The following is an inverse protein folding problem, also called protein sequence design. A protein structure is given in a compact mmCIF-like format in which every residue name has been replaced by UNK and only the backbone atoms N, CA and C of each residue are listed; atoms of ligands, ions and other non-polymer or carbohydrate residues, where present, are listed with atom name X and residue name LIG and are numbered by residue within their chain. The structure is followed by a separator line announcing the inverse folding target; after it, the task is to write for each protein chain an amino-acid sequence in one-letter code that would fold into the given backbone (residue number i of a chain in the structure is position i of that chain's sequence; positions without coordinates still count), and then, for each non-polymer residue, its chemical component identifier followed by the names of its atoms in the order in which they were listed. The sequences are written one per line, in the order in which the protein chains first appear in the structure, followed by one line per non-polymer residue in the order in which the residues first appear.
data_IF_933185941822
#
_entry.id   IF_933185941822
#
_cell.length_a   1.000
_cell.length_b   1.000
_cell.length_c   1.000
_cell.angle_alpha   90.00
_cell.angle_beta   90.00
_cell.angle_gamma   90.00
#
_symmetry.space_group_name_H-M   'P 1'
#
loop_
_entity.id
_entity.type
_entity.pdbx_description
1 polymer ?
#
# COMPACT_ATOMS: atom_id res chain seq x y z
N UNK A 1 9.87 12.42 -5.03
CA UNK A 1 8.85 12.07 -3.70
C UNK A 1 8.41 10.36 -3.89
N UNK A 2 8.23 9.84 -3.22
CA UNK A 2 7.92 8.18 -3.38
C UNK A 2 6.48 8.18 -3.82
N UNK A 3 6.04 7.80 -4.51
CA UNK A 3 4.45 7.11 -4.99
C UNK A 3 4.61 5.56 -5.52
N UNK A 4 4.03 4.40 -4.78
CA UNK A 4 4.18 3.29 -5.38
C UNK A 4 2.61 2.64 -5.90
N UNK A 5 2.61 1.49 -6.56
CA UNK A 5 1.08 1.61 -6.93
C UNK A 5 0.44 0.24 -6.88
N UNK A 6 -1.29 0.16 -6.77
CA UNK A 6 -1.68 -0.96 -6.51
C UNK A 6 -1.87 -1.57 -7.56
N UNK A 7 -1.52 -2.36 -8.71
CA UNK A 7 -1.64 -3.38 -9.74
C UNK A 7 -2.68 -3.66 -9.33
N UNK A 8 -3.80 -3.66 -10.71
CA UNK A 8 -4.77 -4.41 -10.76
C UNK A 8 -4.27 -5.97 -11.07
N UNK A 9 -5.00 -6.72 -10.66
CA UNK A 9 -4.91 -8.20 -10.82
C UNK A 9 -5.67 -9.31 -11.58
N UNK A 10 -6.69 -8.22 -12.04
CA UNK A 10 -7.94 -9.01 -13.20
C UNK A 10 -7.46 -8.67 -14.15
N UNK A 11 -8.58 -8.86 -15.07
CA UNK A 11 -7.92 -8.80 -16.77
C UNK A 11 -7.24 -9.37 -17.19
N UNK A 12 -6.65 -9.39 -18.62
CA UNK A 12 -5.50 -9.93 -19.57
C UNK A 12 -4.23 -9.78 -18.65
N UNK A 13 -3.45 -11.23 -18.57
CA UNK A 13 -1.87 -10.83 -17.73
C UNK A 13 -0.74 -9.76 -19.15
N UNK A 14 -1.46 -9.62 -19.95
CA UNK A 14 -0.43 -8.81 -20.57
C UNK A 14 -1.02 -7.20 -20.23
N UNK A 15 -2.19 -7.03 -19.43
CA UNK A 15 -2.25 -5.76 -18.75
C UNK A 15 -1.58 -5.45 -17.73
N UNK A 16 -1.85 -6.55 -16.53
CA UNK A 16 -0.96 -6.75 -15.51
C UNK A 16 0.51 -6.58 -15.81
N UNK A 17 1.01 -7.11 -16.74
CA UNK A 17 2.34 -7.03 -16.67
C UNK A 17 2.66 -5.79 -17.73
N UNK A 18 1.95 -5.25 -18.23
CA UNK A 18 2.49 -3.63 -18.89
C UNK A 18 1.79 -2.66 -17.82
N UNK A 19 0.82 -2.83 -16.93
CA UNK A 19 1.05 -1.68 -16.07
C UNK A 19 1.89 -1.99 -14.72
N UNK A 20 3.25 -3.08 -14.84
CA UNK A 20 4.01 -3.32 -13.83
C UNK A 20 5.10 -2.79 -14.80
N UNK A 21 5.23 -2.94 -15.67
CA UNK A 21 6.24 -2.72 -16.97
C UNK A 21 6.55 -1.12 -16.77
N UNK A 22 5.21 -0.35 -16.79
CA UNK A 22 5.26 1.21 -17.23
C UNK A 22 5.48 1.55 -15.84
N UNK A 23 4.66 1.32 -14.72
CA UNK A 23 5.00 1.73 -13.24
C UNK A 23 6.88 1.76 -12.94
N UNK A 24 7.45 0.15 -13.62
CA UNK A 24 8.55 0.75 -13.25
C UNK A 24 9.31 1.19 -14.07
N UNK A 25 9.20 1.96 -15.28
CA UNK A 25 10.18 2.70 -15.87
C UNK A 25 9.45 4.16 -15.72
N UNK A 26 8.63 4.45 -15.29
CA UNK A 26 7.90 5.51 -14.66
C UNK A 26 8.82 5.65 -13.00
N UNK A 27 9.16 5.24 -12.64
CA UNK A 27 9.97 4.72 -11.54
C UNK A 27 9.15 4.62 -10.06
N UNK A 28 7.68 4.00 -9.91
CA UNK A 28 7.17 4.01 -9.01
C UNK A 28 7.88 3.48 -7.91
N UNK A 29 7.77 3.90 -6.78
CA UNK A 29 8.64 3.40 -5.62
C UNK A 29 8.40 1.72 -5.14
N UNK A 30 7.03 1.08 -5.50
CA UNK A 30 6.90 -0.20 -5.19
C UNK A 30 5.10 -0.44 -6.21
N UNK A 31 5.68 -1.70 -6.32
CA UNK A 31 4.36 -2.25 -7.24
C UNK A 31 3.61 -3.50 -6.12
N UNK A 32 2.60 -3.24 -5.74
CA UNK A 32 1.67 -3.98 -4.59
C UNK A 32 0.44 -4.68 -5.55
N UNK A 33 0.89 -6.19 -5.04
CA UNK A 33 -0.73 -6.53 -5.48
C UNK A 33 -1.84 -7.30 -4.36
N UNK A 34 -2.62 -7.20 -4.11
CA UNK A 34 -3.97 -7.73 -3.48
C UNK A 34 -4.13 -8.58 -3.96
N UNK A 35 -4.23 -9.28 -2.40
CA UNK A 35 -4.66 -11.18 -2.65
C UNK A 35 -6.20 -11.41 -2.03
N UNK A 36 -7.09 -10.62 -3.39
CA UNK A 36 -8.66 -11.16 -2.51
C UNK A 36 -9.18 -12.37 -3.64
N UNK A 37 -10.02 -12.11 -5.29
CA UNK A 37 -10.61 -12.89 -6.36
C UNK A 37 -9.77 -12.97 -6.95
N UNK A 38 -9.02 -11.97 -7.29
CA UNK A 38 -8.58 -12.67 -8.53
C UNK A 38 -7.09 -13.33 -8.72
N UNK A 39 -6.11 -12.73 -9.52
CA UNK A 39 -4.66 -13.51 -9.34
C UNK A 39 -4.30 -13.95 -8.48
N UNK A 40 -3.34 -15.26 -7.51
CA UNK A 40 -2.58 -15.19 -6.57
C UNK A 40 -1.50 -14.20 -6.59
N UNK A 41 -1.83 -13.44 -5.34
CA UNK A 41 -0.57 -12.18 -5.16
C UNK A 41 1.00 -12.68 -5.17
N UNK A 42 1.28 -13.57 -4.94
CA UNK A 42 2.80 -14.06 -4.87
C UNK A 42 2.95 -14.79 -5.68
N UNK A 43 2.37 -15.65 -6.57
CA UNK A 43 2.63 -16.14 -8.04
C UNK A 43 2.85 -14.72 -9.01
N UNK A 44 1.96 -13.62 -8.83
CA UNK A 44 1.99 -12.69 -9.71
C UNK A 44 3.38 -11.82 -9.40
N UNK A 45 3.76 -11.60 -8.08
CA UNK A 45 4.78 -10.61 -8.04
C UNK A 45 5.79 -11.78 -8.47
N UNK A 46 5.92 -13.08 -8.17
CA UNK A 46 6.92 -13.64 -8.56
C UNK A 46 7.03 -13.74 -10.32
N UNK A 47 6.56 -13.61 -10.86
CA UNK A 47 5.98 -13.19 -12.21
C UNK A 47 6.72 -12.17 -12.94
N UNK A 48 6.35 -10.85 -12.01
CA UNK A 48 6.63 -9.81 -12.29
C UNK A 48 8.21 -9.15 -11.88
N UNK A 49 8.87 -9.80 -10.72
CA UNK A 49 10.49 -10.01 -10.49
C UNK A 49 11.03 -9.73 -11.64
N UNK A 50 11.20 -10.13 -12.70
CA UNK A 50 12.24 -10.33 -13.93
C UNK A 50 11.60 -8.71 -14.53
N UNK A 51 10.27 -8.41 -14.79
CA UNK A 51 9.89 -7.11 -15.77
C UNK A 51 10.03 -5.82 -14.83
N UNK A 52 10.12 -6.04 -13.51
CA UNK A 52 9.98 -4.98 -12.64
C UNK A 52 11.49 -4.72 -11.80
N UNK A 53 12.69 -4.75 -12.41
CA UNK A 53 13.93 -5.08 -12.01
C UNK A 53 14.74 -4.00 -10.69
N UNK A 54 13.90 -2.74 -10.78
CA UNK A 54 14.08 -1.78 -10.10
C UNK A 54 13.43 -1.14 -9.07
N UNK A 55 11.88 -1.71 -9.32
CA UNK A 55 11.50 -1.41 -8.24
C UNK A 55 10.38 -2.53 -7.09
N UNK A 56 10.37 -2.50 -5.86
CA UNK A 56 10.31 -3.02 -5.01
C UNK A 56 8.87 -4.07 -4.98
N UNK A 57 8.49 -5.18 -4.78
CA UNK A 57 7.24 -5.41 -5.01
C UNK A 57 6.67 -5.55 -3.59
N UNK A 58 4.99 -5.68 -3.50
CA UNK A 58 5.05 -5.93 -1.91
C UNK A 58 3.54 -6.77 -2.33
N UNK A 59 3.30 -7.64 -1.46
CA UNK A 59 1.38 -7.61 -1.36
C UNK A 59 0.83 -7.02 -0.56
N UNK A 60 -0.45 -6.68 -0.79
CA UNK A 60 -0.96 -5.13 0.08
C UNK A 60 -3.14 -5.73 -0.09
N UNK A 61 -2.89 -6.61 0.70
CA UNK A 61 -2.33 -7.28 1.53
C UNK A 61 -2.69 -8.74 1.14
N UNK A 62 -2.22 -9.71 1.64
CA UNK A 62 -2.15 -11.27 2.09
C UNK A 62 -2.85 -11.67 3.30
N UNK A 63 -3.95 -12.46 3.30
CA UNK A 63 -4.48 -12.92 4.76
C UNK A 63 -4.07 -13.64 5.14
N UNK A 64 -3.70 -13.51 6.51
CA UNK A 64 -2.84 -14.59 7.20
C UNK A 64 -3.58 -16.03 7.78
N UNK A 65 -4.57 -16.22 6.88
CA UNK A 65 -5.79 -17.44 6.81
C UNK A 65 -5.74 -18.00 5.96
N UNK A 66 -4.79 -17.58 5.19
CA UNK A 66 -4.92 -18.46 3.42
C UNK A 66 -3.63 -19.58 3.55
N UNK A 67 -2.49 -19.37 4.48
CA UNK A 67 -1.53 -20.03 4.38
C UNK A 67 -1.05 -20.07 5.55
N UNK A 68 -0.81 -21.42 6.45
CA UNK A 68 -0.11 -21.33 7.71
C UNK A 68 1.43 -20.47 7.63
N UNK A 69 1.58 -20.10 8.79
CA UNK A 69 3.11 -19.45 8.94
C UNK A 69 4.21 -19.62 8.41
N UNK A 70 4.42 -21.39 8.37
CA UNK A 70 5.26 -22.19 7.79
C UNK A 70 5.33 -22.08 6.29
N UNK A 71 4.33 -22.05 5.61
CA UNK A 71 3.61 -21.99 3.97
C UNK A 71 3.95 -19.91 3.69
N UNK A 72 3.74 -19.43 4.64
CA UNK A 72 4.06 -17.99 3.81
C UNK A 72 5.50 -17.58 4.07
N UNK A 73 6.25 -18.16 5.48
CA UNK A 73 7.52 -18.05 5.47
C UNK A 73 8.06 -18.37 4.32
N UNK A 74 7.82 -19.57 3.86
CA UNK A 74 8.85 -19.98 3.03
C UNK A 74 8.13 -19.29 1.51
N UNK A 75 6.74 -18.64 0.58
CA UNK A 75 6.42 -18.33 0.13
C UNK A 75 6.71 -17.03 -0.02
N UNK A 76 7.00 -15.91 1.19
CA UNK A 76 7.70 -14.61 0.81
C UNK A 76 9.00 -15.04 1.20
N UNK A 77 9.96 -15.31 1.22
CA UNK A 77 11.24 -15.57 1.15
C UNK A 77 11.72 -16.65 0.03
N UNK A 78 10.94 -16.40 -0.68
CA UNK A 78 10.85 -16.87 -1.90
C UNK A 78 10.57 -16.38 -3.11
N UNK A 79 9.54 -15.32 -3.08
CA UNK A 79 9.42 -14.10 -3.63
C UNK A 79 10.61 -13.14 -3.87
N UNK A 80 11.23 -12.77 -2.62
CA UNK A 80 12.23 -12.07 -2.07
C UNK A 80 13.57 -12.32 -2.46
N UNK A 81 13.38 -13.63 -2.90
CA UNK A 81 14.98 -14.35 -3.22
C UNK A 81 14.65 -13.91 -5.32
N UNK A 82 13.39 -14.33 -5.50
CA UNK A 82 13.21 -14.33 -7.35
C UNK A 82 13.42 -12.52 -7.31
N UNK A 83 13.68 -11.97 -6.73
CA UNK A 83 13.26 -10.30 -6.66
C UNK A 83 14.61 -9.27 -5.77
N UNK A 84 15.54 -10.30 -6.01
CA UNK A 84 16.71 -9.79 -4.98
C UNK A 84 16.73 -8.97 -3.91
N UNK A 85 15.77 -9.25 -2.61
CA UNK A 85 15.71 -8.82 -1.51
C UNK A 85 14.95 -7.54 -1.79
N UNK A 86 13.81 -7.38 -2.78
CA UNK A 86 13.02 -5.91 -2.65
C UNK A 86 11.62 -6.01 -2.44
N UNK A 87 11.32 -7.68 -1.90
CA UNK A 87 10.02 -7.80 -1.25
C UNK A 87 9.68 -7.24 0.04
N UNK A 88 8.66 -6.84 0.15
CA UNK A 88 7.60 -6.24 1.51
C UNK A 88 6.78 -7.59 1.95
N UNK A 89 6.48 -8.05 2.76
CA UNK A 89 4.93 -8.69 3.42
C UNK A 89 4.06 -8.13 4.06
N UNK A 90 2.93 -7.58 2.97
CA UNK A 90 2.21 -6.58 3.79
C UNK A 90 1.07 -8.18 3.84
N UNK A 91 0.39 -7.88 5.07
CA UNK A 91 -0.26 -8.95 5.68
C UNK A 91 -1.44 -8.45 6.67
N UNK A 92 -2.92 -9.09 6.38
CA UNK A 92 -4.35 -8.69 6.93
C UNK A 92 -4.41 -9.81 7.65
N UNK A 93 -5.82 -8.97 8.06
CA UNK A 93 -6.63 -10.46 8.74
C UNK A 93 -8.11 -11.09 7.72
N UNK A 94 -8.32 -10.32 6.38
CA UNK A 94 -9.12 -10.13 5.54
C UNK A 94 -10.71 -9.82 6.19
N UNK A 95 -12.17 -9.93 5.75
CA UNK A 95 -13.24 -9.75 5.86
C UNK A 95 -13.30 -10.88 6.36
N UNK A 96 -13.99 -10.56 7.36
CA UNK A 96 -15.13 -12.52 8.23
C UNK A 96 -15.93 -12.92 7.34
N UNK A 97 -16.42 -11.99 6.70
CA UNK A 97 -17.69 -12.73 5.68
C UNK A 97 -16.60 -13.68 4.90
N UNK A 98 -15.98 -12.61 3.54
CA UNK A 98 -15.00 -13.25 2.92
C UNK A 98 -14.40 -14.60 3.03
N UNK A 99 -13.33 -14.29 4.43
CA UNK A 99 -12.87 -15.70 5.04
C UNK A 99 -13.52 -16.77 5.14
N UNK A 100 -14.70 -16.83 6.25
CA UNK A 100 -15.44 -18.12 6.03
C UNK A 100 -16.48 -18.44 4.57
N UNK A 101 -16.69 -17.88 4.02
CA UNK A 101 -17.23 -18.08 2.88
C UNK A 101 -17.09 -18.53 1.53
N UNK A 102 -15.88 -17.49 1.40
CA UNK A 102 -14.88 -18.34 0.15
C UNK A 102 -13.80 -18.85 0.73
N UNK A 103 -13.07 -18.54 1.60
CA UNK A 103 -11.83 -19.80 2.10
C UNK A 103 -12.24 -20.98 2.95
N UNK A 104 -13.61 -21.17 3.88
CA UNK A 104 -14.01 -21.71 5.01
C UNK A 104 -12.96 -21.60 6.01
N UNK A 105 -12.18 -20.23 6.33
CA UNK A 105 -11.42 -19.99 7.40
C UNK A 105 -12.24 -19.26 8.07
N UNK A 106 -11.83 -19.48 9.71
CA UNK A 106 -12.40 -18.55 11.25
C UNK A 106 -11.67 -17.75 11.05
N UNK A 107 -11.97 -16.52 11.60
CA UNK A 107 -11.03 -15.24 12.26
C UNK A 107 -11.69 -15.40 13.53
N UNK A 108 -10.43 -15.74 14.70
CA UNK A 108 -11.02 -15.94 16.06
C UNK A 108 -10.80 -14.16 16.58
N UNK A 109 -9.36 -14.50 17.32
CA UNK A 109 -9.06 -13.34 17.79
C UNK A 109 -7.69 -12.41 16.96
N UNK A 110 -8.13 -11.93 16.19
CA UNK A 110 -7.46 -10.96 15.22
C UNK A 110 -5.71 -10.27 15.61
N UNK A 111 -6.33 -9.88 16.91
CA UNK A 111 -4.82 -8.94 17.06
C UNK A 111 -3.73 -9.80 17.76
N UNK A 112 -4.58 -11.14 18.88
CA UNK A 112 -3.63 -11.73 18.78
C UNK A 112 -3.09 -13.33 18.06
N UNK A 113 -3.98 -13.52 17.06
CA UNK A 113 -3.52 -14.28 15.93
C UNK A 113 -2.66 -13.53 14.82
N UNK A 114 -2.79 -12.26 14.67
CA UNK A 114 -1.45 -11.32 13.87
C UNK A 114 -0.46 -11.34 14.56
N UNK A 115 -0.24 -11.02 15.89
CA UNK A 115 0.87 -11.45 16.36
C UNK A 115 1.53 -12.56 16.63
N UNK A 116 0.90 -13.19 16.90
CA UNK A 116 1.29 -15.01 16.47
C UNK A 116 2.01 -15.22 15.21
N UNK A 117 0.90 -14.92 14.29
CA UNK A 117 1.67 -15.59 12.79
C UNK A 117 2.54 -14.82 12.70
N UNK A 118 3.07 -13.15 13.30
CA UNK A 118 4.22 -12.22 12.55
C UNK A 118 5.44 -12.81 13.41
N UNK A 119 4.78 -13.61 14.62
CA UNK A 119 6.55 -13.97 15.14
C UNK A 119 6.59 -14.85 14.88
N UNK A 120 5.89 -16.00 14.53
CA UNK A 120 6.40 -17.17 13.51
C UNK A 120 6.89 -16.89 12.65
N UNK A 121 6.33 -16.27 11.31
CA UNK A 121 6.85 -16.14 10.11
C UNK A 121 8.71 -15.37 10.43
N UNK A 122 8.63 -14.46 11.88
CA UNK A 122 10.09 -13.75 11.67
C UNK A 122 10.75 -14.90 12.40
N UNK A 123 10.41 -15.83 13.20
CA UNK A 123 11.20 -17.10 13.91
C UNK A 123 11.27 -17.69 13.18
N UNK A 124 11.16 -18.27 11.99
CA UNK A 124 11.37 -18.88 10.69
C UNK A 124 12.54 -18.79 10.02
N UNK A 125 12.18 -17.34 9.33
CA UNK A 125 13.47 -16.53 8.35
C UNK A 125 14.49 -16.66 9.72
N UNK A 126 14.40 -16.65 10.69
CA UNK A 126 15.53 -16.74 12.49
C UNK A 126 16.30 -17.78 11.74
N UNK A 127 15.99 -19.01 11.50
CA UNK A 127 16.21 -20.30 11.46
C UNK A 127 15.50 -20.94 12.59
N UNK A 128 14.66 -20.77 13.22
CA UNK A 128 14.37 -21.20 14.10
C UNK A 128 12.82 -22.47 13.59
N UNK A 129 13.20 -23.61 13.85
CA UNK A 129 12.50 -24.97 13.07
C UNK A 129 11.48 -25.37 13.85
N UNK A 130 11.30 -24.76 15.19
CA UNK A 130 10.17 -25.34 15.49
C UNK A 130 9.50 -23.94 16.12
N UNK A 131 8.06 -24.02 16.06
CA UNK A 131 7.19 -22.67 16.69
C UNK A 131 5.62 -23.23 17.21
N UNK A 132 5.69 -22.85 18.50
CA UNK A 132 4.18 -23.35 19.19
C UNK A 132 3.35 -22.23 19.48
N UNK A 133 2.65 -21.97 18.91
CA UNK A 133 1.68 -20.79 19.73
C UNK A 133 0.02 -20.99 19.99
N UNK A 134 -0.92 -20.50 20.09
CA UNK A 134 -2.27 -20.92 20.64
C UNK A 134 -2.92 -21.75 19.47
N UNK A 135 -3.09 -20.74 18.54
CA UNK A 135 -3.45 -21.14 16.97
C UNK A 135 -2.71 -21.73 16.23
N UNK A 136 -1.27 -21.68 15.63
CA UNK A 136 -0.48 -22.31 14.96
C UNK A 136 0.53 -22.89 15.31
N UNK A 137 1.28 -23.98 14.68
CA UNK A 137 1.98 -25.11 15.63
C UNK A 137 2.98 -25.54 14.00
N UNK A 138 4.12 -25.44 14.04
CA UNK A 138 5.07 -25.95 12.51
C UNK A 138 5.98 -26.24 13.18
N UNK A 139 6.34 -27.03 12.75
CA UNK A 139 8.30 -27.90 12.99
C UNK A 139 9.07 -28.06 11.57
N UNK A 140 8.10 -26.65 10.76
CA UNK A 140 8.94 -26.44 9.57
C UNK A 140 10.23 -25.68 9.69
N UNK A 141 11.58 -26.05 9.18
CA UNK A 141 12.63 -25.52 8.87
C UNK A 141 13.11 -24.88 6.94
N UNK A 142 14.07 -24.35 7.11
CA UNK A 142 14.62 -24.29 5.75
C UNK A 142 15.57 -25.34 5.39
N UNK A 143 15.45 -25.73 4.63
CA UNK A 143 17.13 -26.66 3.70
C UNK A 143 17.39 -26.15 2.78
N UNK A 144 18.45 -26.13 3.13
CA UNK A 144 19.65 -25.42 1.61
C UNK A 144 19.12 -24.20 1.14
N UNK A 145 18.65 -23.21 1.76
CA UNK A 145 18.00 -21.86 1.40
C UNK A 145 17.67 -21.41 2.88
N UNK A 146 18.42 -20.36 2.97
CA UNK A 146 18.53 -18.80 3.90
C UNK A 146 17.78 -17.95 3.23
N UNK A 147 16.76 -17.77 4.15
CA UNK A 147 15.97 -16.00 3.73
C UNK A 147 16.54 -15.52 4.00
N UNK A 148 16.59 -13.86 3.66
CA UNK A 148 17.12 -12.82 3.89
C UNK A 148 16.38 -12.46 5.06
N UNK A 149 17.26 -11.86 6.40
CA UNK A 149 16.55 -11.71 7.23
C UNK A 149 16.18 -10.27 7.43
N UNK A 150 15.14 -9.67 8.29
CA UNK A 150 14.15 -8.80 8.03
C UNK A 150 13.67 -8.18 6.91
N UNK A 151 13.17 -8.99 6.02
CA UNK A 151 12.41 -8.64 5.06
C UNK A 151 10.86 -8.24 5.70
N UNK A 152 10.57 -6.60 5.39
CA UNK A 152 10.02 -6.10 5.70
C UNK A 152 8.30 -6.40 5.80
N UNK A 153 7.74 -6.09 7.38
CA UNK A 153 6.37 -6.94 7.56
C UNK A 153 5.51 -5.51 7.64
N UNK A 154 4.27 -5.62 6.56
CA UNK A 154 3.50 -4.24 6.72
C UNK A 154 2.44 -5.27 7.53
N UNK A 155 1.05 -4.62 7.93
CA UNK A 155 -0.28 -4.81 8.49
C UNK A 155 -1.06 -3.82 7.86
N UNK A 156 -1.79 -4.01 7.57
CA UNK A 156 -3.45 -3.90 7.02
C UNK A 156 -3.56 -3.25 8.06
N UNK A 157 -4.24 -2.40 8.51
CA UNK A 157 -5.30 -1.46 10.40
C UNK A 157 -6.17 -0.50 9.89
N UNK A 158 -6.98 -0.64 9.97
CA UNK A 158 -7.82 0.61 10.53
C UNK A 158 -8.32 0.85 11.50
N UNK A 159 -8.55 -0.11 12.62
CA UNK A 159 -9.12 -0.23 14.33
C UNK A 159 -7.66 -0.02 14.97
N UNK A 160 -7.73 1.37 16.09
CA UNK A 160 -6.60 1.23 17.10
C UNK A 160 -5.88 0.41 17.10
N UNK A 161 -7.02 -0.59 17.97
CA UNK A 161 -5.89 -1.85 18.42
C UNK A 161 -4.97 -3.12 17.17
N UNK A 162 -5.59 -2.09 16.24
CA UNK A 162 -4.30 -3.11 15.13
C UNK A 162 -3.92 -1.90 14.48
N UNK A 163 -3.78 -0.57 14.87
CA UNK A 163 -2.45 0.16 14.39
C UNK A 163 -1.70 0.18 15.39
N UNK A 164 -1.93 0.10 16.55
CA UNK A 164 -1.11 0.15 17.70
C UNK A 164 -0.40 -1.55 17.38
N UNK A 165 -0.88 -2.20 17.45
CA UNK A 165 -0.46 -3.61 17.01
C UNK A 165 0.84 -3.83 15.83
N UNK A 166 0.20 -2.74 14.47
CA UNK A 166 1.39 -2.46 13.50
C UNK A 166 2.59 -1.87 13.96
N UNK A 167 2.11 -0.61 14.74
CA UNK A 167 3.18 -0.07 14.94
C UNK A 167 4.42 -0.60 15.78
N UNK A 168 3.70 -1.71 17.05
CA UNK A 168 4.37 -2.70 17.71
C UNK A 168 5.70 -3.61 17.10
N UNK A 169 5.04 -4.61 16.03
CA UNK A 169 5.29 -5.52 15.73
C UNK A 169 5.88 -5.49 13.93
N UNK A 170 5.37 -4.20 13.33
CA UNK A 170 5.45 -4.44 12.10
C UNK A 170 6.13 -3.42 12.12
N UNK A 171 6.90 -3.44 10.54
CA UNK A 171 7.55 -2.36 9.65
C UNK A 171 6.97 -1.37 8.99
N UNK A 172 5.59 -1.84 9.00
CA UNK A 172 4.80 -0.31 8.03
C UNK A 172 3.08 -0.52 7.97
N UNK A 173 2.49 0.44 7.90
CA UNK A 173 1.06 0.03 8.20
C UNK A 173 0.47 0.03 6.65
N UNK A 174 -0.28 -0.19 6.21
CA UNK A 174 -1.17 -0.38 4.93
C UNK A 174 -2.42 0.12 5.22
N UNK A 175 -3.32 1.26 4.36
CA UNK A 175 -4.86 1.59 4.57
C UNK A 175 -5.26 2.02 3.63
N UNK A 176 -6.35 1.25 3.69
CA UNK A 176 -7.17 1.52 2.78
C UNK A 176 -8.67 1.98 3.01
N UNK A 177 -9.17 2.38 2.04
CA UNK A 177 -10.27 3.86 1.78
C UNK A 177 -10.60 4.90 3.28
N UNK A 178 -9.00 5.24 3.67
CA UNK A 178 -8.76 5.69 4.48
C UNK A 178 -8.51 7.29 4.31
N UNK A 179 -9.37 8.11 4.87
CA UNK A 179 -9.49 9.44 4.36
C UNK A 179 -8.18 10.10 4.99
N UNK A 180 -7.61 11.14 4.30
CA UNK A 180 -6.18 12.28 5.09
C UNK A 180 -6.89 12.48 6.54
N UNK A 181 -8.16 12.83 7.11
CA UNK A 181 -8.44 13.44 8.39
C UNK A 181 -8.23 11.83 9.25
N UNK A 182 -8.59 11.11 8.59
CA UNK A 182 -8.13 9.87 9.74
C UNK A 182 -7.30 9.36 9.98
N UNK A 183 -6.13 9.60 9.08
CA UNK A 183 -4.72 9.46 9.11
C UNK A 183 -4.10 10.31 10.27
N UNK A 184 -4.31 11.71 9.90
CA UNK A 184 -3.39 12.63 10.71
C UNK A 184 -4.16 12.68 12.03
N UNK A 185 -5.10 12.38 12.89
CA UNK A 185 -5.93 12.76 13.95
C UNK A 185 -6.00 11.27 14.43
N UNK A 186 -5.88 10.25 13.86
CA UNK A 186 -6.00 8.94 14.72
C UNK A 186 -4.90 8.24 14.24
N UNK A 187 -4.56 7.71 13.11
CA UNK A 187 -3.62 6.65 12.83
C UNK A 187 -2.11 7.20 13.38
N UNK A 188 -1.80 8.19 12.85
CA UNK A 188 -0.22 8.86 13.09
C UNK A 188 0.12 9.09 14.90
N UNK A 189 -1.15 9.61 15.42
CA UNK A 189 -0.65 9.78 16.86
C UNK A 189 -1.00 8.06 17.59
N UNK A 190 -1.07 7.46 17.02
CA UNK A 190 -1.48 6.21 17.53
C UNK A 190 0.15 5.31 17.25
N UNK A 191 0.48 5.79 16.06
CA UNK A 191 1.76 4.84 15.68
C UNK A 191 3.02 5.35 16.73
N UNK A 192 2.38 7.20 16.84
CA UNK A 192 3.77 8.08 16.96
C UNK A 192 3.90 7.38 19.26
N UNK A 193 2.79 7.19 19.80
CA UNK A 193 2.45 7.07 21.08
C UNK A 193 3.33 5.76 21.08
N UNK A 194 2.88 4.16 20.65
CA UNK A 194 3.35 3.23 20.68
C UNK A 194 5.41 3.30 20.46
N UNK A 195 5.81 3.71 19.03
CA UNK A 195 7.02 3.26 19.10
C UNK A 195 7.72 4.69 19.84
N UNK A 196 7.33 5.63 20.55
CA UNK A 196 7.96 6.60 21.58
C UNK A 196 7.92 6.06 22.91
N UNK A 197 7.03 4.88 23.46
CA UNK A 197 7.14 4.13 24.81
C UNK A 197 7.58 2.69 24.11
N UNK A 198 8.15 2.64 23.10
CA UNK A 198 9.44 1.82 22.82
C UNK A 198 10.79 2.37 22.49
N UNK A 199 10.65 3.22 22.32
CA UNK A 199 12.15 3.87 22.04
C UNK A 199 12.44 3.88 20.95
N UNK A 200 11.58 3.83 19.52
CA UNK A 200 11.30 3.61 18.30
C UNK A 200 11.41 5.07 17.75
N UNK A 201 11.89 5.35 16.24
CA UNK A 201 11.71 6.50 15.56
C UNK A 201 10.45 6.38 14.67
N UNK A 202 9.62 7.62 14.81
CA UNK A 202 8.47 7.18 13.34
C UNK A 202 8.99 7.15 12.49
N UNK A 203 9.95 7.66 12.25
CA UNK A 203 10.75 7.87 10.70
C UNK A 203 10.94 6.47 9.76
N UNK A 204 11.16 5.71 11.03
CA UNK A 204 11.58 3.95 10.68
C UNK A 204 10.33 3.24 10.50
N UNK A 205 9.16 4.14 10.09
CA UNK A 205 7.96 3.18 9.78
C UNK A 205 6.89 3.81 8.55
N UNK A 206 6.95 2.70 7.71
CA UNK A 206 5.99 3.27 6.83
C UNK A 206 4.62 3.82 7.16
N UNK A 207 3.96 4.11 5.79
CA UNK A 207 2.54 4.40 6.35
C UNK A 207 1.91 4.85 4.65
N UNK A 208 1.84 3.08 4.05
CA UNK A 208 1.11 3.40 2.64
C UNK A 208 -0.68 3.29 2.72
N UNK A 209 -0.70 4.43 2.19
CA UNK A 209 -2.38 4.49 2.00
C UNK A 209 -2.80 4.49 0.72
N UNK A 210 -3.68 3.44 0.37
CA UNK A 210 -4.29 3.37 -0.67
C UNK A 210 -5.14 4.61 -1.25
N UNK A 211 -4.91 5.37 -2.47
CA UNK A 211 -5.23 6.26 -2.78
C UNK A 211 -6.46 6.11 -4.64
N UNK A 212 -7.46 5.62 -4.40
CA UNK A 212 -8.35 5.40 -5.56
C UNK A 212 -8.32 6.57 -6.40
N UNK A 213 -7.66 6.32 -7.47
CA UNK A 213 -7.44 7.60 -8.41
C UNK A 213 -7.37 7.34 -10.05
N UNK A 214 -8.00 8.44 -10.92
CA UNK A 214 -8.58 8.01 -12.26
C UNK A 214 -7.86 9.14 -12.78
N UNK A 215 -7.26 9.52 -14.02
CA UNK A 215 -6.91 10.80 -14.46
C UNK A 215 -7.66 10.70 -16.06
N UNK A 216 -8.87 11.47 -15.95
CA UNK A 216 -9.93 11.60 -16.65
C UNK A 216 -10.84 12.93 -16.76
N UNK A 217 -11.44 13.14 -17.97
CA UNK A 217 -11.95 14.24 -17.86
C UNK A 217 -13.80 13.45 -17.60
N UNK A 218 -14.40 12.12 -17.59
CA UNK A 218 -14.97 11.85 -17.10
C UNK A 218 -15.47 11.22 -15.63
N UNK A 219 -15.48 12.72 -14.54
CA UNK A 219 -15.34 12.61 -13.33
C UNK A 219 -16.89 11.59 -12.91
N UNK A 220 -17.65 12.15 -13.45
CA UNK A 220 -18.63 11.29 -13.44
C UNK A 220 -19.06 10.08 -12.95
N UNK A 221 -18.34 9.36 -14.37
CA UNK A 221 -18.14 7.71 -14.43
C UNK A 221 -17.00 7.07 -13.21
N UNK A 222 -16.13 7.88 -13.14
CA UNK A 222 -14.90 7.99 -12.14
C UNK A 222 -15.78 7.86 -10.57
N UNK A 223 -16.49 9.10 -10.39
CA UNK A 223 -17.27 8.96 -8.70
C UNK A 223 -18.53 7.82 -8.63
N UNK A 224 -18.95 7.46 -9.49
CA UNK A 224 -19.67 6.08 -9.74
C UNK A 224 -18.92 4.75 -9.57
N UNK A 225 -17.80 4.63 -9.81
CA UNK A 225 -16.74 3.80 -9.84
C UNK A 225 -16.57 3.55 -8.25
N UNK A 226 -16.21 4.88 -8.09
CA UNK A 226 -15.51 4.38 -6.68
C UNK A 226 -16.61 4.39 -5.92
N UNK A 227 -17.78 4.72 -6.05
CA UNK A 227 -19.24 4.88 -4.78
C UNK A 227 -19.33 3.60 -4.83
N UNK A 228 -19.42 2.37 -5.81
CA UNK A 228 -19.76 1.15 -6.45
C UNK A 228 -18.42 0.34 -5.15
N UNK A 229 -17.36 0.73 -5.33
CA UNK A 229 -16.12 0.12 -4.39
C UNK A 229 -16.67 0.06 -3.27
N UNK A 230 -17.02 1.40 -2.22
CA UNK A 230 -17.07 2.16 -1.21
C UNK A 230 -18.54 1.35 -0.25
N UNK A 231 -19.43 1.08 -1.43
CA UNK A 231 -20.77 0.58 -0.94
C UNK A 231 -20.49 -0.79 -0.24
N UNK A 232 -19.42 -2.14 -0.38
CA UNK A 232 -19.38 -2.83 0.35
C UNK A 232 -18.26 -2.51 1.74
N UNK A 233 -17.71 -1.24 1.82
CA UNK A 233 -16.88 -0.71 3.04
C UNK A 233 -18.26 -0.07 4.00
N UNK A 234 -18.70 0.63 3.18
CA UNK A 234 -20.01 0.61 4.37
C UNK A 234 -20.68 -0.20 4.77
N UNK A 235 -20.57 -1.27 4.58
CA UNK A 235 -21.37 -2.60 5.00
C UNK A 235 -20.23 -3.06 6.45
N UNK A 236 -19.08 -2.68 6.61
CA UNK A 236 -18.00 -3.56 7.03
C UNK A 236 -18.23 -2.77 8.56
N UNK A 237 -18.66 -3.47 9.86
CA UNK A 237 -18.32 -2.25 11.05
C UNK A 237 -16.74 -1.50 11.10
N UNK A 238 -15.63 -1.96 11.17
CA UNK A 238 -14.23 -1.29 11.04
C UNK A 238 -14.42 -0.12 10.55
N UNK A 239 -14.53 -0.19 8.94
CA UNK A 239 -14.80 1.26 8.05
C UNK A 239 -15.85 2.19 8.44
N UNK A 240 -16.64 1.68 8.55
CA UNK A 240 -18.19 2.47 9.68
C UNK A 240 -17.59 3.22 10.62
N UNK A 241 -16.64 2.51 11.41
CA UNK A 241 -15.83 3.51 12.67
C UNK A 241 -15.12 4.23 12.27
N UNK A 242 -14.25 3.86 11.24
CA UNK A 242 -13.11 4.99 10.70
C UNK A 242 -14.01 5.94 10.03
N UNK A 243 -15.04 5.86 9.02
CA UNK A 243 -15.60 7.10 8.30
C UNK A 243 -16.31 7.89 9.34
N UNK A 244 -16.69 7.33 10.30
CA UNK A 244 -17.55 8.29 11.83
C UNK A 244 -16.62 8.94 12.17
N UNK A 245 -15.43 8.38 12.80
CA UNK A 245 -14.21 8.92 13.34
C UNK A 245 -13.66 9.95 12.56
N UNK A 246 -13.60 10.01 11.29
CA UNK A 246 -13.05 10.89 9.98
C UNK A 246 -14.35 11.80 9.72
N UNK A 247 -15.42 12.19 10.52
CA UNK A 247 -16.74 13.11 10.30
C UNK A 247 -17.20 12.80 9.23
N UNK A 248 -17.40 11.53 8.53
CA UNK A 248 -18.18 10.98 7.97
C UNK A 248 -19.67 10.42 8.31
N UNK A 249 -20.06 10.67 9.71
CA UNK A 249 -21.29 9.87 10.16
C UNK A 249 -22.26 10.52 9.23
N UNK A 250 -22.47 11.54 9.16
CA UNK A 250 -24.04 11.67 8.34
C UNK A 250 -23.88 10.84 7.08
N UNK A 251 -22.59 10.29 6.14
CA UNK A 251 -22.79 9.44 5.21
C UNK A 251 -23.13 8.29 5.79
N UNK A 252 -22.63 7.83 6.70
CA UNK A 252 -23.17 6.39 7.20
C UNK A 252 -24.93 6.34 8.02
N UNK A 253 -25.00 7.61 8.20
CA UNK A 253 -26.50 7.36 8.49
C UNK A 253 -27.15 7.64 7.33
N UNK A 254 -27.26 8.01 6.43
CA UNK A 254 -27.61 8.72 5.24
C UNK A 254 -27.78 7.21 4.53
N UNK A 255 -26.30 6.61 4.04
CA UNK A 255 -26.67 5.04 3.77
C UNK A 255 -27.56 4.04 4.38
N UNK A 256 -27.71 3.85 5.98
CA UNK A 256 -28.40 3.08 6.52
C UNK A 256 -29.90 4.14 6.25
N UNK A 257 -30.45 4.51 5.99
CA UNK A 257 -31.75 5.47 5.84
C UNK A 257 -32.28 5.35 4.01
N UNK A 258 -31.28 4.87 3.39
CA UNK A 258 -31.45 4.79 1.78
C UNK A 258 -32.25 3.46 1.63
N UNK A 259 -33.66 3.82 1.62
CA UNK A 259 -34.95 3.15 0.88
C UNK A 259 -35.27 2.99 -0.45
N UNK A 260 -34.13 2.31 -1.25
CA UNK A 260 -34.66 1.95 -2.52
C UNK A 260 -32.94 1.04 -2.98
N UNK A 261 -32.77 0.36 -2.20
CA UNK A 261 -31.70 -0.74 -2.15
C UNK A 261 -30.53 0.22 -2.82
N UNK A 262 -29.53 -0.86 -3.24
CA UNK A 262 -28.35 -0.26 -3.53
C UNK A 262 -27.46 1.19 -4.58
N UNK A 263 -28.74 0.88 -5.25
CA UNK A 263 -28.74 2.42 -6.53
C UNK A 263 -29.13 3.94 -5.26
N UNK A 264 -30.12 3.64 -4.19
CA UNK A 264 -30.02 4.76 -3.39
C UNK A 264 -29.02 4.44 -2.43
N UNK A 265 -27.97 3.80 -2.16
CA UNK A 265 -27.48 3.80 -1.06
C UNK A 265 -25.71 4.24 -1.64
N UNK A 266 -25.10 3.82 -3.29
CA UNK A 266 -24.61 4.34 -3.85
C UNK A 266 -24.54 6.03 -3.97
N UNK A 267 -26.13 6.50 -3.79
CA UNK A 267 -26.00 7.82 -4.12
C UNK A 267 -26.29 8.71 -2.25
N UNK A 268 -26.52 7.61 -1.54
CA UNK A 268 -26.49 7.96 -0.15
C UNK A 268 -24.66 8.80 0.35
N UNK A 269 -23.77 8.05 -0.24
CA UNK A 269 -22.38 8.22 -0.06
C UNK A 269 -21.78 9.98 -1.10
N UNK A 270 -21.80 10.66 0.11
CA UNK A 270 -20.93 12.02 -0.18
C UNK A 270 -20.45 12.09 -1.35
N UNK A 271 -20.72 13.50 -2.17
CA UNK A 271 -19.25 14.13 -2.94
C UNK A 271 -18.35 13.99 -2.49
N UNK A 272 -18.43 14.84 -0.63
CA UNK A 272 -17.33 15.29 0.11
C UNK A 272 -16.26 13.93 0.46
N UNK A 273 -16.91 13.20 0.61
CA UNK A 273 -16.13 11.70 1.08
C UNK A 273 -15.60 11.26 -0.60
N UNK A 274 -15.98 11.09 -1.60
CA UNK A 274 -15.34 10.79 -2.45
C UNK A 274 -14.31 11.61 -2.93
N UNK A 275 -14.48 12.71 -3.17
CA UNK A 275 -13.33 13.93 -3.11
C UNK A 275 -12.14 14.41 -2.53
N UNK A 276 -12.73 13.49 -0.98
CA UNK A 276 -11.85 13.73 0.26
C UNK A 276 -10.84 12.16 0.04
N UNK A 277 -11.22 11.34 -0.80
CA UNK A 277 -10.50 9.79 -0.56
C UNK A 277 -9.69 9.78 -1.65
N UNK A 278 -9.78 10.48 -2.94
CA UNK A 278 -9.87 9.72 -4.20
C UNK A 278 -8.99 11.35 -4.96
N UNK A 279 -8.43 10.77 -5.96
CA UNK A 279 -7.79 11.57 -6.69
C UNK A 279 -8.47 11.45 -7.94
N UNK A 280 -9.17 12.18 -8.89
CA UNK A 280 -10.02 12.50 -9.71
C UNK A 280 -9.96 13.51 -10.22
N UNK A 281 -9.44 13.62 -11.61
CA UNK A 281 -9.54 14.49 -12.92
C UNK A 281 -7.70 14.69 -13.31
N UNK A 282 -7.09 15.83 -13.91
CA UNK A 282 -6.20 15.67 -14.54
C UNK A 282 -4.98 15.81 -13.97
N UNK A 283 -3.22 15.67 -14.11
CA UNK A 283 -2.48 15.17 -13.27
C UNK A 283 -2.04 16.17 -12.28
N UNK A 284 -2.61 17.94 -12.38
CA UNK A 284 -2.54 18.74 -11.36
C UNK A 284 -3.65 18.52 -9.96
N UNK A 285 -4.28 18.12 -10.20
CA UNK A 285 -5.41 17.17 -9.54
C UNK A 285 -4.50 16.14 -8.47
N UNK A 286 -4.37 15.11 -9.40
CA UNK A 286 -4.01 13.89 -8.66
C UNK A 286 -2.92 14.08 -8.03
N UNK A 287 -1.93 15.12 -8.19
CA UNK A 287 -0.95 15.81 -7.75
C UNK A 287 -0.70 16.16 -5.91
N UNK A 288 -2.22 17.29 -6.48
CA UNK A 288 -2.71 18.00 -4.97
C UNK A 288 -3.12 17.06 -3.82
N UNK A 289 -3.82 15.84 -4.60
CA UNK A 289 -4.23 14.99 -3.56
C UNK A 289 -3.48 13.98 -2.90
N UNK A 290 -2.18 13.55 -3.67
CA UNK A 290 -1.34 12.53 -3.27
C UNK A 290 -0.50 13.31 -2.02
N UNK A 291 -0.44 15.24 -2.57
CA UNK A 291 0.20 15.79 -1.35
C UNK A 291 -0.46 16.24 0.15
N UNK A 292 -2.08 15.88 -0.17
CA UNK A 292 -2.90 16.42 1.42
C UNK A 292 -2.71 14.51 1.66
N UNK A 293 -2.61 13.81 0.88
CA UNK A 293 -2.28 12.54 2.01
C UNK A 293 -0.68 12.44 2.52
N UNK A 294 0.09 12.99 1.67
CA UNK A 294 1.87 13.53 3.30
C UNK A 294 1.32 14.13 3.91
N UNK A 295 0.76 15.23 3.78
CA UNK A 295 0.85 15.95 4.77
C UNK A 295 -0.30 15.92 6.32
N UNK A 296 -0.93 14.50 5.82
CA UNK A 296 -1.57 13.62 6.76
C UNK A 296 -1.12 12.70 7.31
N UNK A 297 0.26 12.40 6.82
CA UNK A 297 1.03 11.15 7.50
C UNK A 297 1.40 10.29 6.45
N UNK A 298 1.28 10.02 5.48
CA UNK A 298 1.01 9.36 4.56
C UNK A 298 2.63 9.22 4.08
N UNK A 299 3.66 8.30 4.62
CA UNK A 299 5.09 8.14 3.62
C UNK A 299 4.95 7.70 2.29
N UNK A 300 4.23 6.81 1.76
CA UNK A 300 3.73 6.20 0.69
C UNK A 300 2.50 6.07 0.24
N UNK A 301 1.96 7.19 -0.30
CA UNK A 301 0.91 7.41 -1.19
C UNK A 301 0.96 6.16 -2.56
N UNK A 302 -0.19 5.43 -2.30
CA UNK A 302 0.01 3.99 -3.05
C UNK A 302 -1.35 4.33 -3.91
N UNK A 303 -1.61 4.37 -5.39
CA UNK A 303 -2.05 5.10 -6.17
C UNK A 303 -3.00 3.76 -6.68
N UNK A 304 -4.68 3.21 -6.92
CA UNK A 304 -5.19 2.49 -7.21
C UNK A 304 -5.94 3.03 -7.88
N UNK A 305 -6.39 1.63 -9.01
CA UNK A 305 -7.48 2.07 -10.52
C UNK A 305 -8.93 2.55 -9.47
N UNK A 306 -9.37 2.89 -10.18
CA UNK A 306 -10.98 3.12 -9.82
C UNK A 306 -11.82 2.41 -10.78
N UNK A 307 -12.28 1.53 -9.75
CA UNK A 307 -13.35 0.44 -11.27
C UNK A 307 -14.18 1.13 -12.56
N UNK A 308 -13.68 0.54 -13.75
CA UNK A 308 -14.60 1.01 -14.94
C UNK A 308 -13.65 2.60 -15.49
N UNK A 309 -12.25 2.50 -14.88
CA UNK A 309 -11.39 3.93 -15.19
C UNK A 309 -10.25 2.81 -16.11
N UNK A 310 -9.68 3.99 -16.84
CA UNK A 310 -8.54 3.01 -17.81
C UNK A 310 -7.30 3.68 -16.69
N UNK A 311 -6.25 2.65 -16.95
CA UNK A 311 -5.37 3.17 -15.79
C UNK A 311 -4.03 3.69 -16.07
N UNK A 312 -3.45 3.16 -17.30
CA UNK A 312 -2.48 3.75 -17.99
C UNK A 312 -2.68 5.09 -17.82
N UNK A 313 -3.40 6.29 -18.02
CA UNK A 313 -3.12 7.40 -18.21
C UNK A 313 -3.48 7.85 -16.81
N UNK A 314 -3.60 7.29 -15.87
CA UNK A 314 -3.43 7.67 -14.36
C UNK A 314 -1.97 7.33 -13.56
N UNK A 315 -1.25 6.19 -14.22
CA UNK A 315 -0.18 6.20 -13.93
C UNK A 315 0.73 6.99 -14.72
N UNK A 316 0.71 7.72 -15.54
CA UNK A 316 1.67 8.58 -16.23
C UNK A 316 1.01 9.99 -15.66
N UNK A 317 0.17 9.76 -15.34
CA UNK A 317 -0.21 11.67 -14.18
C UNK A 317 0.04 11.36 -12.97
N UNK A 318 0.36 10.53 -12.37
CA UNK A 318 1.18 10.18 -11.12
C UNK A 318 2.10 10.49 -10.99
N UNK A 319 2.80 9.83 -12.22
CA UNK A 319 4.38 9.71 -12.10
C UNK A 319 4.79 11.63 -12.72
N UNK A 320 4.20 12.22 -13.74
CA UNK A 320 4.57 13.75 -13.45
C UNK A 320 4.69 14.34 -12.32
N UNK A 321 4.30 14.45 -11.46
CA UNK A 321 3.87 14.80 -10.15
C UNK A 321 5.88 14.63 -9.58
N UNK A 322 6.23 13.78 -10.00
CA UNK A 322 7.64 13.59 -9.58
C UNK A 322 8.87 13.92 -10.22
N UNK A 323 8.61 14.68 -11.48
CA UNK A 323 9.05 15.59 -12.44
C UNK A 323 9.31 17.07 -11.77
N UNK A 324 7.69 17.77 -11.60
CA UNK A 324 7.83 19.26 -11.64
C UNK A 324 8.57 19.37 -9.75
N UNK A 325 8.51 18.23 -8.72
CA UNK A 325 9.26 18.27 -7.72
C UNK A 325 10.74 18.55 -7.83
N UNK A 326 10.96 17.76 -8.91
CA UNK A 326 12.88 17.97 -8.94
C UNK A 326 13.55 19.35 -9.41
N UNK A 327 12.06 19.92 -10.57
CA UNK A 327 12.51 21.51 -11.02
C UNK A 327 12.25 22.44 -10.24
N UNK A 328 11.66 22.22 -8.83
CA UNK A 328 11.69 23.48 -8.09
C UNK A 328 12.88 23.03 -7.15
N UNK A 329 13.71 22.26 -7.15
CA UNK A 329 14.91 21.77 -5.99
C UNK A 329 15.87 21.86 -6.45
N UNK A 330 16.12 22.81 -8.37
CA UNK A 330 17.65 22.98 -8.82
C UNK A 330 17.63 24.16 -8.65
N UNK A 331 17.02 25.38 -8.54
CA UNK A 331 17.21 26.37 -8.95
C UNK A 331 18.55 27.06 -7.49
N UNK A 332 19.67 26.60 -7.66
CA UNK A 332 20.46 27.30 -6.88
C UNK A 332 20.86 28.89 -7.87
N UNK A 333 20.60 29.51 -6.54
CA UNK A 333 20.77 31.73 -6.72
C UNK A 333 21.74 31.48 -7.73
N UNK A 334 22.05 32.25 -8.80
CA UNK A 334 23.03 33.29 -9.43
C UNK A 334 23.37 34.31 -8.54
N UNK A 335 24.57 33.68 -7.99
CA UNK A 335 25.75 35.13 -7.69
C UNK A 335 26.88 35.23 -9.00
N UNK A 336 27.39 36.37 -9.53
CA UNK A 336 27.65 37.02 -10.61
C UNK A 336 28.88 37.25 -9.78
N UNK A 337 29.91 37.11 -10.80
CA UNK A 337 30.62 37.61 -10.66
C UNK A 337 32.41 36.66 -10.71
N UNK A 338 33.44 36.84 -11.38
CA UNK A 338 34.47 37.17 -11.39
C UNK A 338 35.29 36.51 -12.55
N UNK A 339 36.29 37.42 -13.83
CA UNK A 339 36.92 37.33 -14.53
C UNK A 339 38.24 36.18 -14.57
N UNK A 340 38.61 36.54 -15.40
CA UNK A 340 39.59 35.32 -16.58
C UNK A 340 40.69 35.59 -15.66
N UNK A 341 41.76 34.27 -15.95
CA UNK A 341 43.28 34.50 -16.35
C UNK A 341 43.80 33.56 -17.28
N UNK A 342 44.08 33.44 -18.02
CA UNK A 342 44.70 32.47 -18.98
C UNK A 342 46.20 32.11 -18.44
N UNK A 343 46.70 30.91 -18.65
CA UNK A 343 48.01 30.51 -18.41
C UNK A 343 48.59 28.99 -19.14
N UNK A 344 49.05 29.41 -19.66
CA UNK A 344 49.30 28.39 -20.86
C UNK A 344 50.51 27.34 -20.26
N UNK A 345 50.59 26.37 -21.46
CA UNK A 345 51.18 25.06 -22.22
C UNK A 345 51.95 23.85 -21.20
N UNK A 346 51.75 22.71 -22.02
CA UNK A 346 52.26 21.65 -21.39
C UNK A 346 51.90 20.51 -22.09
N UNK A 347 52.56 20.29 -23.50
CA UNK A 347 52.57 19.02 -24.00
C UNK A 347 53.13 17.49 -23.77
N UNK A 348 53.16 16.57 -23.67
CA UNK A 348 54.07 15.57 -24.25
C UNK A 348 52.90 13.78 -24.16
N UNK A 349 52.61 13.08 -25.19
CA UNK A 349 52.41 12.19 -25.58
C UNK A 349 53.41 11.14 -25.42
N UNK A 350 52.67 10.10 -25.34
CA UNK A 350 52.83 8.41 -24.50
C UNK A 350 54.28 7.76 -25.47
N UNK A 351 54.36 6.93 -24.96
CA UNK A 351 53.82 5.43 -25.68
C UNK A 351 53.09 4.56 -24.78
#
# INVERSE_FOLDING_TARGET
MTVSVLVPTTGQWSEVAGFAALASELGYASINCSHTRARDSFTTLAALASMAPHVRLATAVAPIYHRSPASMAQTAATVDDLCGGRFRLGLGTGHRITMSQWHGAEIGRPLAEMREYVGMVRALWSGHDATDGARWRSEFGFVDFAPRQGIPIYLAALSRGMIRLAAEIGDGIVLRACPPSYIRDVVVPEIGDVRRAAGLDLADFDVLAAVPSAATDDVDSAVKGIRSELHCYFELPFYRAMFIAAGYGDDVAAFDAAAGGWAAQLNAISERLVLDLCAIGDSQTISQVLHRYRDAGATDPMITQIWGTDFEPTLVAAAEHKATARVSLSEPGRSDGIAATAGHLGMLGPP
#
